data_IF_558672360636
#
_entry.id   IF_558672360636
#
_cell.length_a   1.000
_cell.length_b   1.000
_cell.length_c   1.000
_cell.angle_alpha   90.00
_cell.angle_beta   90.00
_cell.angle_gamma   90.00
#
_symmetry.space_group_name_H-M   'P 1'
#
loop_
_entity.id
_entity.type
_entity.pdbx_description
1 polymer ?
#
# COMPACT_ATOMS: atom_id res chain seq x y z
N UNK A 1 0.98 -11.57 10.42
CA UNK A 1 0.43 -10.38 9.99
C UNK A 1 0.69 -9.85 8.45
N UNK A 2 -0.59 -10.26 7.61
CA UNK A 2 -0.17 -9.53 6.32
C UNK A 2 -0.47 -8.22 6.58
N UNK A 3 0.37 -7.24 5.35
CA UNK A 3 0.35 -6.05 4.95
C UNK A 3 -1.39 -5.75 5.32
N UNK A 4 -1.90 -6.32 4.47
CA UNK A 4 -3.43 -5.57 4.74
C UNK A 4 -4.31 -5.74 6.06
N UNK A 5 -4.20 -6.54 6.80
CA UNK A 5 -4.43 -6.41 8.31
C UNK A 5 -3.59 -5.66 9.05
N UNK A 6 -2.58 -4.60 8.52
CA UNK A 6 -1.82 -3.51 9.09
C UNK A 6 -2.31 -2.40 8.61
N UNK A 7 -3.15 -2.02 7.60
CA UNK A 7 -3.69 -0.94 6.92
C UNK A 7 -4.40 -0.16 7.71
N UNK A 8 -5.83 -0.94 8.76
CA UNK A 8 -6.84 -0.20 9.73
C UNK A 8 -6.15 0.28 10.58
N UNK A 9 -4.62 -0.53 10.97
CA UNK A 9 -4.18 -0.13 12.20
C UNK A 9 -3.27 1.07 12.38
N UNK A 10 -2.74 2.03 10.82
CA UNK A 10 -2.22 2.89 11.02
C UNK A 10 -2.67 4.28 11.03
N UNK A 11 -2.38 4.85 11.96
CA UNK A 11 -2.96 6.03 12.78
C UNK A 11 -1.82 6.96 12.90
N UNK A 12 -0.51 7.05 12.98
CA UNK A 12 0.65 7.88 13.49
C UNK A 12 1.91 7.04 12.87
N UNK A 13 3.02 7.72 12.32
CA UNK A 13 4.21 7.16 12.14
C UNK A 13 4.75 6.23 12.48
N UNK A 14 4.93 5.37 14.04
CA UNK A 14 5.10 4.52 14.43
C UNK A 14 4.47 3.60 13.53
N UNK A 15 3.18 3.27 13.80
CA UNK A 15 2.41 2.41 13.17
C UNK A 15 2.20 2.23 11.29
N UNK A 16 2.81 3.59 11.09
CA UNK A 16 3.25 3.54 9.90
C UNK A 16 4.26 2.89 9.16
N UNK A 17 5.42 3.05 10.07
CA UNK A 17 6.69 2.19 10.02
C UNK A 17 6.45 0.45 10.24
N UNK A 18 5.90 0.08 10.82
CA UNK A 18 5.52 -1.09 11.29
C UNK A 18 4.91 -1.53 9.89
N UNK A 19 4.18 -0.72 9.54
CA UNK A 19 3.00 -1.50 8.07
C UNK A 19 4.39 -1.47 6.89
N UNK A 20 4.89 -0.63 6.78
CA UNK A 20 5.96 -0.45 5.79
C UNK A 20 6.82 -1.21 5.73
N UNK A 21 7.85 -2.19 6.97
CA UNK A 21 8.47 -3.55 7.58
C UNK A 21 7.64 -4.28 6.65
N UNK A 22 6.32 -4.76 7.24
CA UNK A 22 5.92 -5.62 6.67
C UNK A 22 5.64 -5.51 5.45
N UNK A 23 5.21 -4.69 4.54
CA UNK A 23 5.08 -4.84 3.06
C UNK A 23 6.21 -4.91 2.81
N UNK A 24 7.52 -4.50 2.87
CA UNK A 24 8.61 -4.77 2.30
C UNK A 24 9.14 -6.51 2.79
N UNK A 25 9.26 -6.88 4.12
CA UNK A 25 9.01 -8.57 4.24
C UNK A 25 8.22 -9.05 3.23
N UNK A 26 7.45 -8.65 3.05
CA UNK A 26 6.25 -9.52 2.08
C UNK A 26 6.24 -9.34 0.62
N UNK A 27 7.49 -8.59 0.46
CA UNK A 27 8.31 -8.03 -1.07
C UNK A 27 9.33 -9.10 -0.98
N UNK A 28 10.20 -9.22 -0.36
CA UNK A 28 11.56 -9.99 0.42
C UNK A 28 10.85 -11.24 0.05
N UNK A 29 9.50 -11.84 0.44
CA UNK A 29 9.30 -13.48 0.56
C UNK A 29 8.66 -13.50 -1.01
N UNK A 30 8.10 -12.87 -1.46
CA UNK A 30 7.06 -13.10 -2.72
C UNK A 30 8.48 -13.48 -3.82
N UNK A 31 7.77 -14.69 -4.23
CA UNK A 31 8.85 -15.43 -5.21
C UNK A 31 8.63 -15.09 -6.56
N UNK A 32 9.15 -14.90 -7.46
CA UNK A 32 9.52 -14.25 -8.62
C UNK A 32 8.07 -15.12 -9.86
N UNK A 33 7.93 -16.05 -9.12
CA UNK A 33 6.91 -17.35 -9.64
C UNK A 33 5.49 -16.66 -8.92
N UNK A 34 5.32 -16.08 -7.71
CA UNK A 34 4.24 -15.86 -6.85
C UNK A 34 3.43 -14.74 -7.48
N UNK A 35 2.35 -14.77 -8.01
CA UNK A 35 1.14 -13.70 -8.85
C UNK A 35 0.91 -12.81 -7.34
N UNK A 36 1.41 -13.19 -6.22
CA UNK A 36 1.56 -11.73 -5.39
C UNK A 36 1.92 -10.26 -5.37
N UNK A 37 2.42 -10.32 -6.21
CA UNK A 37 2.72 -8.73 -6.61
C UNK A 37 2.64 -8.72 -8.08
N UNK A 38 1.64 -7.78 -8.60
CA UNK A 38 1.40 -7.39 -9.62
C UNK A 38 2.46 -6.60 -10.63
N UNK A 39 3.21 -5.63 -9.55
CA UNK A 39 3.80 -4.52 -10.30
C UNK A 39 5.60 -5.34 -9.56
N UNK A 40 6.48 -5.81 -10.23
CA UNK A 40 8.16 -6.27 -9.66
C UNK A 40 8.89 -5.18 -9.73
N UNK A 41 8.47 -4.08 -10.92
CA UNK A 41 9.27 -2.88 -10.75
C UNK A 41 8.99 -1.94 -9.95
N UNK A 42 10.13 -0.79 -9.68
CA UNK A 42 9.70 0.95 -8.99
C UNK A 42 8.75 1.36 -9.83
N UNK A 43 9.12 1.36 -10.84
CA UNK A 43 8.10 2.22 -11.98
C UNK A 43 6.92 1.74 -11.75
N UNK A 44 6.34 0.55 -12.50
CA UNK A 44 5.30 -0.39 -12.14
C UNK A 44 4.58 -0.08 -10.97
N UNK A 45 5.18 -0.35 -10.05
CA UNK A 45 4.59 -0.17 -8.28
C UNK A 45 4.17 1.86 -8.30
N UNK A 46 5.04 2.14 -8.75
CA UNK A 46 4.62 3.47 -8.40
C UNK A 46 3.62 4.21 -9.23
N UNK A 47 3.32 3.82 -10.71
CA UNK A 47 2.55 4.14 -11.50
C UNK A 47 1.19 3.33 -11.03
N UNK A 48 0.90 1.92 -10.54
CA UNK A 48 -0.37 1.10 -9.81
C UNK A 48 -0.87 2.62 -9.10
N UNK A 49 0.27 3.03 -7.94
CA UNK A 49 0.02 3.40 -6.28
C UNK A 49 -0.48 4.58 -7.18
N UNK A 50 0.06 5.70 -8.13
CA UNK A 50 -0.37 7.09 -8.45
C UNK A 50 -1.85 6.68 -9.01
N UNK A 51 -2.42 6.01 -9.88
CA UNK A 51 -3.44 5.46 -11.08
C UNK A 51 -4.43 5.33 -9.94
N UNK A 52 -4.16 4.40 -8.49
CA UNK A 52 -5.29 4.81 -7.71
C UNK A 52 -5.57 5.50 -7.01
N UNK A 53 -4.47 6.72 -6.90
CA UNK A 53 -4.55 7.66 -5.68
C UNK A 53 -5.36 8.59 -6.75
N UNK A 54 -5.39 8.77 -8.13
CA UNK A 54 -5.70 9.60 -9.05
C UNK A 54 -7.15 9.25 -9.60
N UNK A 55 -7.48 7.67 -9.03
CA UNK A 55 -8.98 7.69 -9.51
C UNK A 55 -9.28 7.38 -8.12
N UNK A 56 -9.37 7.50 -7.04
CA UNK A 56 -9.99 7.04 -5.67
C UNK A 56 -10.09 8.97 -5.13
N UNK A 57 -9.34 9.47 -5.26
CA UNK A 57 -8.89 11.44 -4.82
C UNK A 57 -8.10 10.74 -3.26
N UNK A 58 -7.38 9.71 -3.64
CA UNK A 58 -6.59 9.63 -2.41
C UNK A 58 -7.36 8.68 -1.27
N UNK A 59 -8.13 7.67 -1.61
CA UNK A 59 -8.97 6.98 -0.91
C UNK A 59 -9.87 7.93 -0.21
N UNK A 60 -10.15 9.29 -0.57
CA UNK A 60 -11.96 9.48 -0.21
C UNK A 60 -12.78 9.18 -0.65
N UNK A 61 -12.57 8.95 -2.09
CA UNK A 61 -14.08 8.51 -2.92
C UNK A 61 -14.64 6.98 -2.55
N UNK A 62 -13.59 6.41 -1.62
CA UNK A 62 -13.26 4.96 -0.93
C UNK A 62 -13.86 4.84 0.53
N UNK A 63 -14.05 6.55 0.93
CA UNK A 63 -14.60 6.28 2.67
C UNK A 63 -13.15 6.40 3.59
N UNK A 64 -11.70 6.53 2.94
CA UNK A 64 -10.83 6.75 3.62
C UNK A 64 -10.99 8.37 4.48
N UNK A 65 -11.02 8.64 5.64
CA UNK A 65 -10.57 9.63 6.13
C UNK A 65 -9.50 10.92 5.92
N UNK A 66 -9.86 11.83 5.44
CA UNK A 66 -8.49 12.71 5.23
C UNK A 66 -7.75 13.14 6.54
N UNK A 67 -8.42 12.90 7.64
CA UNK A 67 -7.47 13.40 9.13
C UNK A 67 -6.52 12.43 9.25
N UNK A 68 -6.46 11.24 8.52
CA UNK A 68 -5.48 10.17 8.80
C UNK A 68 -4.18 10.06 7.93
N UNK A 69 -3.58 11.01 7.17
CA UNK A 69 -2.68 10.88 6.11
C UNK A 69 -1.80 9.78 6.21
N UNK A 70 -1.58 9.62 7.61
CA UNK A 70 -0.71 8.11 7.48
C UNK A 70 -1.12 6.81 7.16
N UNK A 71 -2.80 6.90 6.92
CA UNK A 71 -2.88 5.10 6.64
C UNK A 71 -3.44 5.78 5.75
N UNK A 72 -3.97 6.71 4.13
CA UNK A 72 -4.19 7.35 3.40
C UNK A 72 -2.50 6.87 2.17
N UNK A 73 -1.75 6.95 3.03
CA UNK A 73 -0.03 6.91 2.76
C UNK A 73 0.38 5.09 2.79
N UNK A 74 -0.25 4.70 3.81
CA UNK A 74 -0.18 3.40 3.53
C UNK A 74 -1.08 2.60 2.80
N UNK A 75 -2.15 2.64 2.55
CA UNK A 75 -3.09 2.32 1.22
C UNK A 75 -2.48 2.75 -0.14
N UNK A 76 -1.76 4.18 -0.29
CA UNK A 76 -1.06 4.50 -1.21
C UNK A 76 0.06 3.07 -1.82
N UNK A 77 0.78 3.21 -0.76
CA UNK A 77 1.54 2.10 -1.49
C UNK A 77 1.74 0.57 -1.35
N UNK A 78 0.23 0.33 -0.57
CA UNK A 78 -0.46 -1.08 -0.85
C UNK A 78 -0.67 -1.42 -1.78
N UNK A 79 -1.82 -0.42 -2.88
CA UNK A 79 -2.09 -0.26 -4.17
C UNK A 79 -0.99 -0.74 -4.90
N UNK A 80 0.21 -0.47 -4.98
CA UNK A 80 1.14 -0.56 -5.89
C UNK A 80 1.73 -1.76 -5.57
N UNK A 81 1.13 -2.30 -4.89
CA UNK A 81 1.37 -3.87 -5.27
C UNK A 81 0.52 -4.79 -5.71
N UNK A 82 -1.16 -4.43 -5.63
CA UNK A 82 -1.85 -4.95 -6.02
C UNK A 82 -2.93 -4.43 -7.35
N UNK A 83 -2.87 -3.24 -7.89
CA UNK A 83 -3.63 -2.38 -8.59
C UNK A 83 -2.66 -3.08 -9.86
N UNK A 84 -3.30 -2.94 -10.56
CA UNK A 84 -3.43 -3.50 -12.65
C UNK A 84 -3.26 -2.15 -13.22
#
# INVERSE_FOLDING_TARGET
MEPHDLLDQVNDSQTFLRFARALMADCAAASPESMDWENNTIEGFLESAIAWAESSDFGISQGLQPSNSWQQFAVFLYCGKIYE
#
